data_IF_692609301518
#
_entry.id   IF_692609301518
#
_cell.length_a   1.000
_cell.length_b   1.000
_cell.length_c   1.000
_cell.angle_alpha   90.00
_cell.angle_beta   90.00
_cell.angle_gamma   90.00
#
_symmetry.space_group_name_H-M   'P 1'
#
loop_
_entity.id
_entity.type
_entity.pdbx_description
1 polymer ?
#
# COMPACT_ATOMS: atom_id res chain seq x y z
N UNK A 1 12.89 22.27 -1.79
CA UNK A 1 12.15 21.18 -2.21
C UNK A 1 11.40 20.37 -2.17
N UNK A 2 10.07 19.92 -2.57
CA UNK A 2 8.98 18.78 -2.11
C UNK A 2 9.57 17.83 -3.10
N UNK A 3 9.54 16.58 -2.78
CA UNK A 3 9.94 15.36 -3.36
C UNK A 3 8.48 14.79 -4.75
N UNK A 4 9.00 15.25 -5.52
CA UNK A 4 8.36 14.70 -6.49
C UNK A 4 8.51 13.05 -7.19
N UNK A 5 7.36 12.72 -7.88
CA UNK A 5 8.22 11.98 -9.14
C UNK A 5 8.27 12.38 -10.61
N UNK A 6 9.73 12.38 -10.71
CA UNK A 6 10.26 13.03 -12.21
C UNK A 6 9.48 12.40 -13.31
N UNK A 7 9.59 13.50 -14.54
CA UNK A 7 8.97 12.67 -15.80
C UNK A 7 10.11 11.62 -16.17
N UNK A 8 11.23 12.04 -16.04
CA UNK A 8 12.23 10.81 -16.29
C UNK A 8 12.16 9.19 -15.75
N UNK A 9 11.24 9.38 -14.75
CA UNK A 9 10.58 8.12 -13.79
C UNK A 9 10.10 7.84 -14.60
N UNK A 10 8.70 8.33 -14.79
CA UNK A 10 7.58 7.71 -15.04
C UNK A 10 7.84 7.57 -16.91
N UNK A 11 8.56 7.79 -17.73
CA UNK A 11 9.09 7.98 -18.83
C UNK A 11 9.86 6.58 -18.83
N UNK A 12 10.60 6.41 -17.75
CA UNK A 12 11.38 4.89 -17.45
C UNK A 12 10.60 3.57 -17.64
N UNK A 13 9.56 4.00 -16.15
CA UNK A 13 8.44 2.69 -16.37
C UNK A 13 7.72 2.98 -17.68
N UNK A 14 7.36 4.06 -18.40
CA UNK A 14 5.88 3.77 -19.44
C UNK A 14 6.92 2.29 -20.60
N UNK A 15 8.19 3.31 -20.64
CA UNK A 15 9.55 2.56 -21.85
C UNK A 15 9.55 1.09 -21.73
N UNK A 16 9.84 0.40 -20.15
CA UNK A 16 10.21 -0.90 -19.76
C UNK A 16 8.37 -1.19 -19.95
N UNK A 17 7.50 -0.69 -20.18
CA UNK A 17 6.07 -1.47 -20.50
C UNK A 17 6.12 -1.73 -21.83
N UNK A 18 6.46 -1.58 -22.77
CA UNK A 18 6.85 -1.49 -23.74
C UNK A 18 7.84 -2.58 -24.38
N UNK A 19 8.98 -2.56 -23.28
CA UNK A 19 10.16 -3.13 -23.79
C UNK A 19 11.17 -4.53 -22.84
N UNK A 20 9.75 -5.21 -21.99
CA UNK A 20 10.23 -5.61 -20.88
C UNK A 20 10.94 -7.00 -20.82
N UNK A 21 12.75 -7.37 -21.34
CA UNK A 21 13.04 -7.70 -21.55
C UNK A 21 14.37 -7.43 -21.06
N UNK A 22 15.82 -8.28 -20.64
CA UNK A 22 16.99 -8.10 -20.12
C UNK A 22 17.47 -7.55 -21.15
N UNK A 23 17.74 -7.72 -22.40
CA UNK A 23 18.39 -6.48 -23.17
C UNK A 23 18.43 -5.00 -23.14
N UNK A 24 17.32 -4.91 -23.53
CA UNK A 24 16.65 -3.61 -23.26
C UNK A 24 17.18 -2.75 -21.51
N UNK A 25 16.30 -3.16 -20.60
CA UNK A 25 16.79 -3.53 -19.58
C UNK A 25 18.82 -2.75 -19.02
N UNK A 26 19.32 -3.95 -19.64
CA UNK A 26 20.68 -3.76 -19.36
C UNK A 26 21.20 -2.50 -19.95
N UNK A 27 20.76 -2.05 -21.38
CA UNK A 27 20.94 -1.07 -21.90
C UNK A 27 20.48 -0.22 -21.76
N UNK A 28 19.60 0.33 -20.60
CA UNK A 28 19.09 1.35 -20.09
C UNK A 28 19.24 1.56 -18.29
N UNK A 29 20.24 0.72 -17.94
CA UNK A 29 20.55 0.65 -16.45
C UNK A 29 20.64 1.89 -15.80
N UNK A 30 21.31 2.80 -16.18
CA UNK A 30 21.07 4.02 -15.81
C UNK A 30 20.13 5.17 -15.80
N UNK A 31 19.15 4.78 -16.79
CA UNK A 31 17.82 5.58 -16.46
C UNK A 31 17.01 4.75 -14.82
N UNK A 32 17.26 3.08 -15.57
CA UNK A 32 16.89 2.76 -13.64
C UNK A 32 17.21 3.13 -12.53
N UNK A 33 18.26 3.25 -12.30
CA UNK A 33 19.09 3.60 -11.39
C UNK A 33 18.93 5.05 -10.88
N UNK A 34 18.68 6.06 -11.80
CA UNK A 34 18.11 7.02 -11.36
C UNK A 34 16.56 7.49 -11.49
N UNK A 35 15.74 6.68 -11.84
CA UNK A 35 14.16 6.76 -11.53
C UNK A 35 14.38 6.06 -10.34
N UNK A 36 15.07 4.89 -9.73
CA UNK A 36 15.24 4.19 -8.61
C UNK A 36 15.39 5.35 -7.16
N UNK A 37 16.41 6.00 -7.70
CA UNK A 37 16.98 7.00 -6.66
C UNK A 37 15.60 8.06 -6.38
N UNK A 38 14.89 8.27 -7.60
CA UNK A 38 13.98 9.81 -7.68
C UNK A 38 13.11 8.64 -6.45
N UNK A 39 12.69 7.30 -6.73
CA UNK A 39 11.43 6.45 -5.79
C UNK A 39 12.18 6.51 -3.98
N UNK A 40 13.06 6.26 -4.37
CA UNK A 40 14.08 5.97 -3.02
C UNK A 40 13.49 7.30 -1.97
N UNK A 41 13.94 8.52 -2.67
CA UNK A 41 13.67 9.63 -1.98
C UNK A 41 12.27 10.25 -1.81
N UNK A 42 11.40 9.56 -2.33
CA UNK A 42 9.80 9.78 -2.28
C UNK A 42 9.92 8.71 -1.06
N UNK A 43 10.20 7.61 -0.73
CA UNK A 43 9.56 6.67 0.18
C UNK A 43 10.31 7.07 1.85
N UNK A 44 11.54 7.52 1.60
CA UNK A 44 12.37 8.47 2.66
C UNK A 44 11.82 9.36 3.14
N UNK A 45 11.16 10.65 2.41
CA UNK A 45 10.17 11.43 2.77
C UNK A 45 8.80 11.14 3.34
N UNK A 46 8.20 10.15 2.61
CA UNK A 46 6.97 9.28 3.60
C UNK A 46 6.86 8.81 4.96
N UNK A 47 8.60 8.29 4.71
CA UNK A 47 8.51 7.36 6.42
C UNK A 47 8.63 8.39 7.42
N UNK A 48 9.40 9.53 6.86
CA UNK A 48 9.57 11.25 7.59
C UNK A 48 8.24 11.47 8.32
N UNK A 49 7.48 11.79 6.77
CA UNK A 49 6.29 12.25 7.32
C UNK A 49 5.44 11.28 8.14
N UNK A 50 5.28 10.23 7.81
CA UNK A 50 4.33 8.74 8.72
C UNK A 50 4.48 9.24 10.41
N UNK A 51 6.20 9.11 10.19
CA UNK A 51 6.52 9.00 12.02
C UNK A 51 6.19 10.38 12.24
N UNK A 52 5.54 11.54 12.27
CA UNK A 52 5.10 12.98 12.45
C UNK A 52 3.75 12.46 13.23
N UNK A 53 3.03 11.63 12.88
CA UNK A 53 1.89 11.26 13.37
C UNK A 53 1.38 9.44 13.78
N UNK A 54 2.04 8.62 13.10
CA UNK A 54 2.32 7.65 13.51
C UNK A 54 3.75 7.23 14.04
N UNK A 55 3.41 7.08 15.79
CA UNK A 55 4.77 7.07 16.10
C UNK A 55 5.27 5.21 16.42
N UNK A 56 4.21 4.68 15.77
CA UNK A 56 4.49 2.84 16.26
C UNK A 56 5.31 2.47 15.04
N UNK A 57 5.37 3.08 13.69
CA UNK A 57 6.51 2.79 12.41
C UNK A 57 7.55 2.04 13.18
N UNK A 58 7.85 3.36 13.65
CA UNK A 58 9.45 3.59 14.03
C UNK A 58 9.99 3.99 12.52
N UNK A 59 11.61 3.95 12.50
CA UNK A 59 12.09 3.69 11.35
C UNK A 59 12.61 3.43 10.42
N UNK A 60 11.56 2.79 9.62
CA UNK A 60 12.25 1.33 8.73
C UNK A 60 12.89 2.31 7.86
N UNK A 61 14.26 1.40 7.74
CA UNK A 61 15.10 1.82 6.25
C UNK A 61 14.23 1.75 4.68
N UNK A 62 14.05 3.04 4.13
CA UNK A 62 13.81 2.66 2.51
C UNK A 62 13.92 1.70 1.71
N UNK A 63 14.87 0.74 1.79
CA UNK A 63 15.07 -0.40 1.31
C UNK A 63 14.51 -1.62 1.41
N UNK A 64 13.98 -1.25 3.27
CA UNK A 64 13.50 -3.09 3.54
C UNK A 64 11.81 -2.52 2.92
N UNK A 65 11.78 -1.25 2.81
CA UNK A 65 9.88 -0.90 2.57
C UNK A 65 10.08 -1.08 1.00
N UNK A 66 10.71 -0.88 0.12
CA UNK A 66 10.96 -1.00 -1.49
C UNK A 66 10.74 -2.75 -1.90
N UNK A 67 10.09 -2.87 -2.63
CA UNK A 67 10.13 -3.90 -3.58
C UNK A 67 11.21 -3.94 -4.76
N UNK A 68 11.37 -4.80 -4.87
CA UNK A 68 12.83 -4.89 -6.05
C UNK A 68 11.70 -4.98 -7.39
N UNK A 69 12.60 -4.14 -8.26
CA UNK A 69 11.95 -4.48 -9.50
C UNK A 69 12.04 -5.70 -10.67
N UNK A 70 12.48 -6.98 -9.95
CA UNK A 70 12.31 -8.00 -10.54
C UNK A 70 11.57 -8.61 -10.41
N UNK A 71 10.82 -9.37 -11.12
CA UNK A 71 9.48 -10.48 -10.85
C UNK A 71 10.07 -12.19 -10.22
N UNK A 72 9.50 -12.74 -9.86
CA UNK A 72 9.88 -14.35 -9.84
C UNK A 72 8.64 -14.83 -10.58
N UNK A 73 9.49 -14.89 -11.86
CA UNK A 73 8.62 -15.49 -12.93
C UNK A 73 8.90 -17.50 -13.04
N UNK A 74 9.08 -17.89 -12.05
CA UNK A 74 9.10 -19.63 -12.15
C UNK A 74 8.03 -20.16 -12.29
N UNK A 75 6.87 -19.26 -12.02
CA UNK A 75 5.64 -19.83 -11.72
C UNK A 75 4.58 -19.34 -12.24
N UNK A 76 4.60 -18.43 -13.29
CA UNK A 76 4.04 -17.54 -13.35
C UNK A 76 3.91 -17.75 -15.23
N UNK A 77 2.68 -17.52 -15.83
CA UNK A 77 2.33 -18.02 -17.10
C UNK A 77 2.86 -16.27 -17.95
N UNK A 78 2.92 -15.14 -17.27
CA UNK A 78 3.66 -14.34 -17.54
C UNK A 78 5.10 -14.17 -17.25
N UNK A 79 5.98 -14.23 -18.26
CA UNK A 79 7.04 -14.56 -18.30
C UNK A 79 7.88 -13.37 -18.39
N UNK A 80 7.94 -11.92 -18.20
CA UNK A 80 7.98 -10.96 -18.24
C UNK A 80 8.96 -10.35 -16.78
N UNK A 81 10.32 -10.22 -17.41
CA UNK A 81 11.51 -10.46 -15.85
C UNK A 81 11.24 -9.27 -14.98
N UNK A 82 10.32 -8.06 -15.33
CA UNK A 82 10.36 -6.85 -14.62
C UNK A 82 8.98 -6.76 -14.32
N UNK A 83 9.42 -5.80 -12.79
CA UNK A 83 7.62 -5.15 -12.64
C UNK A 83 7.52 -3.92 -13.88
N UNK A 84 6.29 -3.43 -13.96
CA UNK A 84 6.26 -2.41 -14.56
C UNK A 84 6.14 -0.91 -13.77
N UNK A 85 5.98 -1.25 -12.67
CA UNK A 85 5.90 -0.21 -11.24
C UNK A 85 6.88 -0.31 -10.75
N UNK A 86 7.33 0.75 -9.67
CA UNK A 86 7.92 1.00 -8.13
C UNK A 86 6.64 0.88 -7.00
N UNK A 87 6.99 -0.09 -6.34
CA UNK A 87 5.80 0.11 -4.79
C UNK A 87 7.01 -0.36 -3.40
N UNK A 88 6.61 0.49 -2.71
CA UNK A 88 6.91 0.53 -1.18
C UNK A 88 6.15 -0.19 -0.03
N UNK A 89 6.28 -1.40 0.11
CA UNK A 89 5.18 -1.31 1.67
C UNK A 89 5.96 -0.26 3.21
N UNK A 90 5.55 0.33 3.50
CA UNK A 90 5.62 1.34 4.86
C UNK A 90 5.49 0.96 6.38
N UNK A 91 5.66 -0.01 6.79
CA UNK A 91 5.15 -0.83 8.27
C UNK A 91 5.91 -1.04 8.91
N UNK A 92 5.97 -1.13 10.52
CA UNK A 92 7.23 -1.47 11.26
C UNK A 92 7.96 -2.36 11.12
N UNK A 93 8.77 -2.73 10.53
CA UNK A 93 9.86 -3.69 10.09
C UNK A 93 9.87 -4.01 8.84
N UNK A 94 9.41 -3.54 8.22
CA UNK A 94 9.54 -3.06 6.09
C UNK A 94 8.56 -4.03 5.66
N UNK A 95 8.73 -4.23 4.39
CA UNK A 95 7.45 -5.42 3.56
C UNK A 95 7.71 -6.29 4.14
N UNK A 96 8.29 -6.96 4.67
CA UNK A 96 8.56 -8.68 5.51
C UNK A 96 7.59 -9.03 6.54
N UNK A 97 6.83 -7.19 7.25
CA UNK A 97 6.27 -7.15 8.13
C UNK A 97 4.61 -7.79 8.03
N UNK A 98 4.47 -8.61 9.08
CA UNK A 98 2.79 -9.32 9.11
C UNK A 98 1.90 -8.39 9.83
N UNK A 99 2.77 -7.23 10.11
CA UNK A 99 1.28 -5.41 10.12
C UNK A 99 1.01 -4.74 9.10
N UNK A 100 0.10 -4.14 10.03
CA UNK A 100 -0.65 -3.21 9.13
C UNK A 100 0.22 -2.25 8.76
N UNK A 101 0.17 -1.96 7.28
CA UNK A 101 0.93 -0.09 7.23
C UNK A 101 0.45 0.57 5.79
N UNK A 102 1.25 1.12 5.24
CA UNK A 102 1.03 1.95 4.05
C UNK A 102 1.81 1.79 3.18
N UNK A 103 1.47 1.88 1.76
CA UNK A 103 1.68 1.13 0.35
C UNK A 103 1.55 2.17 -0.67
N UNK A 104 2.63 2.69 -1.30
CA UNK A 104 3.18 3.72 -2.26
C UNK A 104 2.93 2.58 -3.49
N UNK A 105 2.26 3.32 -4.70
CA UNK A 105 2.15 2.56 -6.25
C UNK A 105 2.44 3.86 -7.03
N UNK A 106 3.57 3.32 -7.96
CA UNK A 106 3.86 4.15 -8.90
C UNK A 106 3.99 3.44 -9.99
N UNK A 107 3.11 3.82 -10.67
CA UNK A 107 2.96 3.11 -12.17
C UNK A 107 2.61 4.23 -13.17
N UNK A 108 3.16 4.26 -14.54
CA UNK A 108 2.00 5.06 -15.66
C UNK A 108 0.31 4.94 -15.54
N UNK A 109 -0.26 6.20 -15.24
CA UNK A 109 -1.62 6.10 -15.33
C UNK A 109 -2.48 5.14 -14.84
N UNK A 110 -1.42 3.90 -13.75
CA UNK A 110 -2.10 3.49 -12.00
C UNK A 110 -1.79 3.77 -10.94
N UNK A 111 -0.86 4.59 -10.57
CA UNK A 111 -0.40 5.31 -9.38
C UNK A 111 -1.58 5.30 -8.97
N UNK A 112 -1.29 5.07 -6.91
CA UNK A 112 -1.84 4.76 -6.04
C UNK A 112 -1.14 5.20 -4.96
N UNK A 113 -2.23 5.41 -3.30
CA UNK A 113 -1.32 5.15 -1.79
C UNK A 113 -2.77 4.51 -1.17
N UNK A 114 -2.05 3.88 -0.18
CA UNK A 114 -2.87 2.66 0.30
C UNK A 114 -2.64 3.00 1.41
N UNK A 115 -3.40 1.85 2.43
CA UNK A 115 -3.09 1.70 3.61
C UNK A 115 -4.07 0.71 4.43
N UNK A 116 -3.09 -0.30 5.18
CA UNK A 116 -4.17 -1.47 5.82
C UNK A 116 -3.04 -2.83 5.98
N UNK A 117 -3.59 -3.64 5.58
CA UNK A 117 -3.30 -4.66 5.60
C UNK A 117 -3.52 -5.96 4.29
N UNK A 118 -2.63 -5.97 3.09
CA UNK A 118 -2.53 -6.96 2.05
C UNK A 118 -2.14 -8.06 2.05
N UNK A 119 -2.75 -9.80 1.65
CA UNK A 119 -2.22 -10.81 1.46
C UNK A 119 -2.07 -11.31 2.89
N UNK A 120 -2.70 -10.46 4.23
CA UNK A 120 -1.94 -11.62 5.49
C UNK A 120 -2.02 -12.90 5.52
N UNK A 121 -0.98 -13.60 5.92
CA UNK A 121 -1.58 -15.22 6.84
C UNK A 121 -3.11 -15.64 7.56
N UNK A 122 -2.92 -16.25 6.88
CA UNK A 122 -5.01 -16.86 7.72
C UNK A 122 -5.53 -16.73 9.28
N UNK A 123 -3.89 -16.67 9.94
CA UNK A 123 -4.35 -16.25 11.48
C UNK A 123 -3.88 -15.58 11.74
N UNK A 124 -3.48 -14.29 11.39
CA UNK A 124 -3.27 -12.82 10.92
C UNK A 124 -4.58 -12.43 10.88
N UNK A 125 -5.24 -12.65 9.68
CA UNK A 125 -6.41 -12.25 9.50
C UNK A 125 -7.47 -12.50 10.52
N UNK A 126 -7.42 -13.30 10.67
CA UNK A 126 -8.48 -14.33 11.63
C UNK A 126 -8.20 -13.47 13.24
N UNK A 127 -6.94 -12.90 13.65
CA UNK A 127 -7.11 -11.78 15.07
C UNK A 127 -7.84 -10.55 15.02
N UNK A 128 -7.52 -10.24 13.26
CA UNK A 128 -8.22 -8.93 12.89
C UNK A 128 -9.61 -8.95 13.01
N UNK A 129 -10.14 -9.89 12.03
CA UNK A 129 -11.96 -10.24 12.46
C UNK A 129 -11.89 -10.49 13.68
N UNK A 130 -11.72 -11.52 14.38
CA UNK A 130 -11.55 -11.49 16.13
C UNK A 130 -12.44 -9.61 16.81
N UNK A 131 -11.66 -9.11 16.34
CA UNK A 131 -11.76 -7.62 16.98
C UNK A 131 -12.63 -7.05 16.32
N UNK A 132 -12.75 -7.03 15.17
CA UNK A 132 -13.89 -6.39 14.41
C UNK A 132 -14.94 -6.73 14.79
N UNK A 133 -15.05 -8.39 15.31
CA UNK A 133 -16.33 -8.68 15.83
C UNK A 133 -16.59 -8.02 17.26
N UNK A 134 -15.51 -8.48 18.01
CA UNK A 134 -15.70 -8.54 19.60
C UNK A 134 -15.92 -6.87 19.36
N UNK A 135 -15.07 -5.80 18.69
CA UNK A 135 -15.19 -4.57 19.03
C UNK A 135 -15.76 -3.62 17.82
N UNK A 136 -16.90 -3.60 17.61
CA UNK A 136 -17.51 -3.36 15.89
C UNK A 136 -17.81 -1.74 16.07
N UNK A 137 -18.27 -1.41 17.38
CA UNK A 137 -18.31 0.14 17.37
C UNK A 137 -16.79 0.64 17.09
N UNK A 138 -15.85 0.77 17.56
CA UNK A 138 -14.54 1.11 17.68
C UNK A 138 -14.15 1.07 16.39
N UNK A 139 -14.11 -0.46 15.52
CA UNK A 139 -14.03 -0.65 13.86
C UNK A 139 -15.16 0.71 13.58
N UNK A 140 -16.43 -0.08 13.03
CA UNK A 140 -17.29 1.34 12.47
C UNK A 140 -17.24 3.14 12.98
N UNK A 141 -16.75 3.04 13.94
CA UNK A 141 -16.29 4.97 14.18
C UNK A 141 -15.25 5.05 13.21
N UNK A 142 -14.32 4.15 12.79
CA UNK A 142 -13.04 4.70 12.16
C UNK A 142 -13.45 4.60 10.40
N UNK A 143 -14.63 3.48 10.10
CA UNK A 143 -14.66 3.22 8.67
C UNK A 143 -15.74 4.26 8.40
N UNK A 144 -16.87 4.52 8.99
CA UNK A 144 -18.13 5.46 9.06
C UNK A 144 -17.22 7.09 9.64
N UNK A 145 -16.38 7.21 9.70
CA UNK A 145 -15.89 8.66 9.75
C UNK A 145 -15.96 9.72 8.87
N UNK A 146 -16.36 10.49 8.50
CA UNK A 146 -15.96 11.79 7.24
C UNK A 146 -15.11 11.96 6.34
N UNK A 147 -13.92 11.72 7.94
CA UNK A 147 -12.69 11.57 6.92
C UNK A 147 -12.09 10.35 5.80
N UNK A 148 -12.68 9.32 6.54
CA UNK A 148 -12.53 7.88 6.02
C UNK A 148 -13.88 7.69 4.58
N UNK A 149 -14.88 7.75 4.82
CA UNK A 149 -16.04 7.90 4.12
C UNK A 149 -15.85 8.97 2.67
N UNK A 150 -15.02 9.59 3.24
CA UNK A 150 -15.32 11.24 1.90
C UNK A 150 -14.32 10.88 0.88
N UNK A 151 -13.05 9.41 1.06
CA UNK A 151 -12.06 9.82 0.44
C UNK A 151 -12.35 7.50 0.16
N UNK A 152 -12.77 6.94 1.17
CA UNK A 152 -12.23 5.52 0.64
C UNK A 152 -13.87 4.62 0.89
N UNK A 153 -13.33 3.79 0.33
CA UNK A 153 -14.48 2.41 0.37
C UNK A 153 -14.24 0.69 -0.04
N UNK A 154 -14.82 -0.11 0.56
CA UNK A 154 -14.56 -1.03 0.66
C UNK A 154 -15.73 -2.32 -0.89
N UNK A 155 -16.18 -1.38 -1.38
CA UNK A 155 -17.24 -1.97 -2.27
C UNK A 155 -16.42 -2.70 -3.29
N UNK A 156 -15.56 -2.28 -3.74
CA UNK A 156 -14.96 -3.34 -4.44
C UNK A 156 -13.92 -3.97 -4.57
N UNK A 157 -13.79 -4.05 -2.97
CA UNK A 157 -12.81 -4.93 -2.22
C UNK A 157 -13.27 -6.60 -2.80
N UNK A 158 -12.20 -7.38 -2.88
CA UNK A 158 -12.04 -8.75 -2.99
C UNK A 158 -12.30 -9.39 -1.88
N UNK A 159 -13.84 -10.17 -1.79
CA UNK A 159 -15.08 -10.66 -0.44
C UNK A 159 -14.92 -12.02 -0.66
N UNK A 160 -15.40 -12.48 0.13
CA UNK A 160 -15.48 -14.13 0.54
C UNK A 160 -17.12 -14.12 0.29
N UNK A 161 -18.00 -15.35 -0.02
CA UNK A 161 -19.25 -15.38 -0.18
C UNK A 161 -20.14 -15.42 0.75
N UNK A 162 -19.62 -15.56 2.36
CA UNK A 162 -20.16 -15.78 3.67
C UNK A 162 -19.62 -15.45 4.56
N UNK A 163 -19.80 -15.19 5.66
CA UNK A 163 -19.29 -14.76 7.06
C UNK A 163 -18.35 -16.23 7.12
N UNK A 164 -17.05 -16.03 7.88
CA UNK A 164 -15.92 -17.03 8.13
C UNK A 164 -16.77 -17.66 9.14
N UNK A 165 -16.38 -18.92 8.89
CA UNK A 165 -16.35 -20.07 10.42
C UNK A 165 -15.96 -19.31 12.01
N UNK A 166 -16.44 -19.37 12.32
CA UNK A 166 -16.42 -18.73 14.12
C UNK A 166 -17.18 -17.75 14.33
N UNK A 167 -17.78 -16.91 13.32
CA UNK A 167 -18.62 -15.62 13.70
C UNK A 167 -19.65 -15.63 13.11
N UNK A 168 -20.74 -15.18 14.10
CA UNK A 168 -22.28 -15.09 14.05
C UNK A 168 -22.53 -14.46 12.79
N UNK A 169 -23.44 -14.74 12.08
CA UNK A 169 -23.99 -13.89 10.35
C UNK A 169 -25.17 -12.91 11.40
N UNK A 170 -25.63 -11.64 10.47
CA UNK A 170 -26.19 -11.14 10.91
C UNK A 170 -25.88 -9.77 11.83
N UNK A 171 -24.48 -9.25 11.98
CA UNK A 171 -24.09 -8.36 12.43
C UNK A 171 -23.80 -6.97 11.86
N UNK A 172 -23.91 -5.75 12.22
CA UNK A 172 -23.34 -4.88 11.53
C UNK A 172 -21.92 -5.16 10.38
N UNK A 173 -20.82 -5.42 11.14
CA UNK A 173 -20.04 -5.81 10.38
C UNK A 173 -19.51 -7.21 9.68
N UNK A 174 -20.72 -7.43 9.05
CA UNK A 174 -20.84 -9.10 7.96
C UNK A 174 -19.70 -8.92 6.68
N UNK A 175 -20.05 -7.23 6.40
CA UNK A 175 -19.46 -7.07 4.43
C UNK A 175 -18.01 -6.87 5.25
N UNK A 176 -17.59 -6.65 6.27
CA UNK A 176 -16.09 -6.15 7.04
C UNK A 176 -15.75 -7.71 6.95
N UNK A 177 -16.16 -8.59 7.86
CA UNK A 177 -15.85 -10.00 8.12
C UNK A 177 -15.48 -10.79 6.58
N UNK A 178 -16.04 -10.25 5.90
CA UNK A 178 -15.94 -11.50 4.06
C UNK A 178 -14.92 -10.95 3.63
N UNK A 179 -13.93 -9.49 3.98
CA UNK A 179 -13.30 -8.90 2.93
C UNK A 179 -11.93 -10.04 3.12
N UNK A 180 -11.18 -10.23 2.07
CA UNK A 180 -9.97 -10.94 1.56
C UNK A 180 -8.68 -9.74 2.26
N UNK A 181 -8.88 -8.94 2.38
CA UNK A 181 -7.86 -7.79 2.74
C UNK A 181 -8.47 -5.91 2.94
N UNK A 182 -8.41 -6.00 4.13
CA UNK A 182 -8.51 -4.19 4.16
C UNK A 182 -7.30 -3.42 4.08
N UNK A 183 -7.02 -2.56 2.55
CA UNK A 183 -6.02 -2.12 2.58
C UNK A 183 -7.23 -1.11 1.12
N UNK A 184 -8.03 0.15 1.72
CA UNK A 184 -8.33 1.29 1.14
C UNK A 184 -7.08 2.16 0.17
N UNK A 185 -7.52 2.25 -0.88
CA UNK A 185 -6.77 2.81 -1.90
C UNK A 185 -7.47 3.95 -2.46
N UNK A 186 -6.55 5.22 -2.68
CA UNK A 186 -6.56 6.74 -3.88
C UNK A 186 -5.76 6.40 -4.70
N UNK A 187 -6.18 6.61 -5.71
CA UNK A 187 -5.61 6.59 -6.72
C UNK A 187 -4.95 8.27 -7.50
N UNK A 188 -3.96 7.97 -7.93
CA UNK A 188 -3.48 9.47 -8.32
C UNK A 188 -3.14 9.53 -10.05
N UNK A 189 -3.65 10.81 -10.37
CA UNK A 189 -2.75 10.83 -11.80
C UNK A 189 -1.54 11.17 -12.45
N UNK A 190 -1.03 11.35 -13.10
CA UNK A 190 0.59 11.38 -13.46
C UNK A 190 0.98 12.40 -13.35
N UNK A 191 -0.18 13.99 -13.63
CA UNK A 191 0.61 15.01 -13.06
C UNK A 191 0.40 15.26 -12.08
N UNK A 192 -0.62 14.34 -11.52
CA UNK A 192 -0.56 14.70 -9.64
C UNK A 192 0.30 14.44 -8.56
N UNK A 193 1.18 13.22 -9.16
CA UNK A 193 2.50 12.84 -8.56
C UNK A 193 3.72 13.68 -9.27
N UNK A 194 3.50 14.54 -10.13
CA UNK A 194 4.76 15.09 -10.42
C UNK A 194 4.95 15.93 -9.82
N UNK A 195 3.65 16.83 -8.74
CA UNK A 195 3.50 17.99 -8.63
C UNK A 195 4.68 17.80 -6.87
N UNK A 196 5.10 19.53 -6.85
CA UNK A 196 5.71 19.52 -5.67
C UNK A 196 5.23 19.14 -4.35
N UNK A 197 3.95 19.33 -4.36
CA UNK A 197 2.67 18.95 -3.01
C UNK A 197 2.62 17.50 -2.92
N UNK A 198 3.17 16.21 -3.99
CA UNK A 198 2.47 15.33 -4.05
C UNK A 198 3.00 13.96 -2.56
N UNK A 199 4.22 14.84 -2.15
CA UNK A 199 4.27 13.80 -0.37
C UNK A 199 3.13 14.15 0.13
N UNK A 200 2.77 15.61 0.37
CA UNK A 200 2.46 16.15 1.37
C UNK A 200 0.26 15.47 0.73
N UNK A 201 0.29 15.10 -0.33
CA UNK A 201 -1.02 15.05 -0.78
C UNK A 201 -1.21 13.65 -0.34
N UNK A 202 0.05 12.63 -0.71
CA UNK A 202 -0.15 10.93 0.09
C UNK A 202 -0.17 10.87 1.52
N UNK A 203 0.82 11.94 2.01
CA UNK A 203 0.82 11.82 3.47
C UNK A 203 -0.79 12.23 4.16
N UNK A 204 -1.38 13.21 3.72
CA UNK A 204 -2.90 13.12 4.15
C UNK A 204 -3.99 12.30 4.10
N UNK A 205 -3.79 11.33 2.96
CA UNK A 205 -4.27 10.27 2.73
C UNK A 205 -3.40 8.99 3.92
N UNK A 206 -2.43 8.78 4.22
CA UNK A 206 -2.04 8.37 5.57
C UNK A 206 -2.52 8.65 6.71
N UNK A 207 -2.77 10.32 6.74
CA UNK A 207 -3.33 10.26 8.09
C UNK A 207 -4.76 9.97 8.41
N UNK A 208 -5.20 9.85 7.53
CA UNK A 208 -6.78 9.62 7.20
C UNK A 208 -7.26 8.25 7.53
N UNK A 209 -5.50 7.54 6.97
CA UNK A 209 -6.00 5.28 7.34
C UNK A 209 -5.05 5.23 8.56
N UNK A 210 -4.42 6.12 9.33
CA UNK A 210 -3.84 5.82 10.45
C UNK A 210 -4.51 5.28 11.24
N UNK A 211 -5.85 5.46 11.51
CA UNK A 211 -6.37 5.10 12.56
C UNK A 211 -7.30 3.68 12.71
N UNK A 212 -7.00 3.08 11.11
CA UNK A 212 -8.01 1.82 10.38
C UNK A 212 -6.33 0.84 10.49
N UNK A 213 -5.33 1.41 10.49
CA UNK A 213 -4.02 0.84 10.82
C UNK A 213 -3.38 0.56 12.15
N UNK A 214 -3.85 1.58 12.66
CA UNK A 214 -3.51 1.08 14.12
C UNK A 214 -5.01 0.26 14.86
N UNK A 215 -5.74 0.05 14.50
CA UNK A 215 -6.91 -0.91 14.80
C UNK A 215 -6.56 -2.42 14.79
N UNK A 216 -6.09 -2.26 13.17
CA UNK A 216 -5.64 -3.51 12.55
C UNK A 216 -4.12 -4.34 13.35
N UNK A 217 -3.24 -3.04 14.04
CA UNK A 217 -1.83 -3.72 14.37
C UNK A 217 -1.97 -3.70 16.04
N UNK A 218 -3.27 -2.90 16.88
CA UNK A 218 -3.94 -3.58 18.13
C UNK A 218 -4.01 -5.01 17.70
N UNK A 219 -4.80 -5.28 17.10
CA UNK A 219 -5.64 -6.93 16.46
C UNK A 219 -4.24 -7.60 16.50
N UNK A 220 -3.07 -7.42 15.74
CA UNK A 220 -2.63 -8.44 15.61
C UNK A 220 -1.48 -8.80 17.20
N UNK A 221 -1.23 -7.68 17.32
CA UNK A 221 -0.47 -7.44 18.66
C UNK A 221 -0.98 -8.12 20.06
N UNK A 222 -2.39 -8.65 20.24
CA UNK A 222 -2.99 -9.05 21.20
C UNK A 222 -2.69 -10.82 21.02
#
# INVERSE_FOLDING_TARGET
MGTCIEASTLNFLADLQGNNNREWFQQNRNRYELAFSNFYQLVLSLIAGIGSFDKNLGSPDPKDCIFRIYRDVRFSPNKMPYKQNFGAYIAKGGKKSNLAGYYIHIEPHESFAAGGIYMAPSDIMRKVREDIYDYPEDFLSIVNSKKFRGKFSFEDAESLGKVPRGFEAGTAVDEYLKLKNLIPSISFSDSSIQKETFVDEVLQVYKALQPLVGFINQAINQ
#
